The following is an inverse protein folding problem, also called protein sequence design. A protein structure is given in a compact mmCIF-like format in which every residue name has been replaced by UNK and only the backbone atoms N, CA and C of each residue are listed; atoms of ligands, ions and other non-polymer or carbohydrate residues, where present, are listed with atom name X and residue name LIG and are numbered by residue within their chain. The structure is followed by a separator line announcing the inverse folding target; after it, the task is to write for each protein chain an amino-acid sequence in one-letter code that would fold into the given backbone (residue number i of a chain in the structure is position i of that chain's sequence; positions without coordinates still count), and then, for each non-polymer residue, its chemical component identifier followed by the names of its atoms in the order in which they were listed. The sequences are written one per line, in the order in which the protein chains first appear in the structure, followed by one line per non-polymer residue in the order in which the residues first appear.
data_IF_902354900382
#
_entry.id   IF_902354900382
#
_cell.length_a   1.000
_cell.length_b   1.000
_cell.length_c   1.000
_cell.angle_alpha   90.00
_cell.angle_beta   90.00
_cell.angle_gamma   90.00
#
_symmetry.space_group_name_H-M   'P 1'
#
loop_
_entity.id
_entity.type
_entity.pdbx_description
1 polymer ?
#
# COMPACT_ATOMS: atom_id res chain seq x y z
N UNK A 1 -7.86 -12.03 -9.40
CA UNK A 1 -6.85 -11.24 -8.44
C UNK A 1 -6.42 -10.27 -8.80
N UNK A 2 -6.92 -8.84 -8.89
CA UNK A 2 -7.04 -7.80 -9.65
C UNK A 2 -5.65 -7.00 -8.72
N UNK A 3 -5.25 -7.39 -7.87
CA UNK A 3 -3.89 -6.63 -6.83
C UNK A 3 -2.38 -7.55 -7.95
N UNK A 4 -2.89 -8.58 -8.36
CA UNK A 4 -1.14 -9.26 -8.88
C UNK A 4 -0.65 -7.91 -10.14
N UNK A 5 -1.92 -7.93 -11.18
CA UNK A 5 -1.26 -6.12 -12.45
C UNK A 5 -0.93 -5.19 -11.81
N UNK A 6 -1.54 -4.93 -10.43
CA UNK A 6 -0.43 -3.26 -9.88
C UNK A 6 0.90 -3.90 -9.62
N UNK A 7 1.13 -5.13 -8.84
CA UNK A 7 2.66 -5.27 -8.34
C UNK A 7 3.69 -5.81 -9.52
N UNK A 8 3.05 -6.17 -11.36
CA UNK A 8 3.80 -6.00 -11.95
C UNK A 8 4.29 -4.88 -12.90
N UNK A 9 4.26 -3.89 -12.24
CA UNK A 9 5.58 -2.48 -12.45
C UNK A 9 6.60 -3.10 -11.68
N UNK A 10 8.35 -3.11 -11.87
CA UNK A 10 9.00 -3.59 -11.62
C UNK A 10 9.14 -2.97 -10.02
N UNK A 11 9.27 -1.79 -10.01
CA UNK A 11 9.36 -1.25 -8.94
C UNK A 11 8.26 -1.80 -7.87
N UNK A 12 7.14 -1.49 -8.17
CA UNK A 12 6.00 -1.52 -6.92
C UNK A 12 6.34 -3.54 -6.58
N UNK A 13 6.75 -4.13 -7.97
CA UNK A 13 6.88 -5.49 -7.00
C UNK A 13 7.78 -5.62 -6.49
N UNK A 14 9.24 -4.95 -6.33
CA UNK A 14 10.36 -4.96 -5.40
C UNK A 14 9.79 -4.25 -4.16
N UNK A 15 9.10 -3.00 -3.97
CA UNK A 15 8.81 -2.90 -2.53
C UNK A 15 7.65 -3.63 -2.32
N UNK A 16 7.08 -4.07 -2.82
CA UNK A 16 5.85 -5.22 -1.85
C UNK A 16 6.61 -6.34 -1.42
N UNK A 17 7.91 -6.91 -2.27
CA UNK A 17 8.57 -7.72 -2.15
C UNK A 17 9.70 -8.27 -0.73
N UNK A 18 10.04 -6.84 -0.75
CA UNK A 18 10.96 -6.10 0.01
C UNK A 18 10.64 -5.87 1.67
N UNK A 19 8.66 -5.25 1.80
CA UNK A 19 8.03 -4.62 2.99
C UNK A 19 7.12 -4.81 3.03
N UNK A 20 7.03 -6.49 2.50
CA UNK A 20 5.40 -7.32 3.17
C UNK A 20 5.55 -8.27 3.25
N UNK A 21 5.14 -8.88 4.66
CA UNK A 21 4.85 -9.83 4.88
C UNK A 21 3.33 -10.37 4.42
N UNK A 22 2.69 -10.40 2.69
CA UNK A 22 1.87 -10.52 2.61
C UNK A 22 1.20 -11.97 2.81
N UNK A 23 2.26 -12.69 2.73
CA UNK A 23 1.50 -14.14 3.06
C UNK A 23 1.49 -14.79 3.88
N UNK A 24 2.13 -14.05 5.00
CA UNK A 24 1.80 -14.43 6.47
C UNK A 24 0.08 -14.01 7.10
N UNK A 25 0.70 -12.91 7.08
CA UNK A 25 -0.35 -11.83 7.56
C UNK A 25 -1.46 -11.50 6.62
N UNK A 26 -2.12 -12.38 6.20
CA UNK A 26 -2.83 -11.98 5.12
C UNK A 26 -4.25 -10.91 5.04
N UNK A 27 -4.73 -11.46 6.36
CA UNK A 27 -6.02 -10.60 7.12
C UNK A 27 -6.24 -9.24 7.64
N UNK A 28 -5.21 -9.90 8.70
CA UNK A 28 -4.58 -8.28 9.29
C UNK A 28 -4.24 -7.22 8.33
N UNK A 29 -3.37 -7.91 7.26
CA UNK A 29 -2.93 -6.77 5.94
C UNK A 29 -4.35 -6.06 5.39
N UNK A 30 -5.08 -7.20 5.03
CA UNK A 30 -6.91 -6.37 4.44
C UNK A 30 -7.19 -5.92 5.47
N UNK A 31 -7.21 -6.04 6.94
CA UNK A 31 -7.78 -4.99 7.94
C UNK A 31 -7.01 -3.52 8.18
N UNK A 32 -6.08 -3.84 7.86
CA UNK A 32 -5.42 -2.60 7.67
C UNK A 32 -5.06 -1.80 7.13
N UNK A 33 -5.76 -1.98 5.54
CA UNK A 33 -5.51 -1.30 4.61
C UNK A 33 -7.16 -0.94 4.23
N UNK A 34 -8.03 -1.65 4.84
CA UNK A 34 -10.04 -1.46 4.19
C UNK A 34 -10.27 -0.47 4.77
N UNK A 35 -10.06 -0.28 5.97
CA UNK A 35 -11.02 0.63 7.12
C UNK A 35 -10.06 2.06 6.50
N UNK A 36 -8.87 2.17 6.45
CA UNK A 36 -8.42 3.48 6.23
C UNK A 36 -8.47 3.94 5.13
N UNK A 37 -8.91 3.34 3.96
CA UNK A 37 -8.76 2.97 2.52
C UNK A 37 -10.48 4.00 2.62
N UNK A 38 -11.35 3.21 3.05
CA UNK A 38 -13.14 3.70 3.43
C UNK A 38 -13.14 5.12 4.14
N UNK A 39 -12.06 5.32 5.05
CA UNK A 39 -12.21 6.45 5.73
C UNK A 39 -12.23 7.60 4.31
N UNK A 40 -10.94 7.43 3.64
CA UNK A 40 -10.96 8.49 2.55
C UNK A 40 -12.32 8.77 2.01
N UNK A 41 -13.30 8.12 1.74
CA UNK A 41 -14.53 8.52 1.24
C UNK A 41 -15.54 8.93 1.88
N UNK A 42 -15.25 8.02 3.33
CA UNK A 42 -16.66 7.98 4.21
C UNK A 42 -16.74 8.84 5.87
N UNK A 43 -15.79 9.14 6.05
CA UNK A 43 -14.71 9.91 7.30
C UNK A 43 -15.64 11.81 7.36
N UNK A 44 -16.06 11.93 6.18
CA UNK A 44 -17.13 13.05 6.14
C UNK A 44 -15.98 14.24 5.96
N UNK A 45 -15.70 15.12 7.07
CA UNK A 45 -14.87 16.83 7.20
C UNK A 45 -13.62 16.02 7.65
N UNK A 46 -13.02 14.67 8.25
CA UNK A 46 -12.11 14.24 8.34
C UNK A 46 -11.50 13.69 6.76
N UNK A 47 -12.49 13.44 5.88
CA UNK A 47 -11.29 12.24 4.70
C UNK A 47 -10.48 12.99 4.23
N UNK A 48 -10.04 14.36 4.36
CA UNK A 48 -8.85 14.91 4.05
C UNK A 48 -7.63 14.69 4.78
N UNK A 49 -7.99 14.35 6.15
CA UNK A 49 -6.94 13.72 7.39
C UNK A 49 -6.48 12.80 7.05
N UNK A 50 -7.54 11.70 6.67
CA UNK A 50 -7.34 10.39 6.37
C UNK A 50 -6.48 10.30 5.13
N UNK A 51 -6.85 10.69 4.19
CA UNK A 51 -6.18 10.38 2.87
C UNK A 51 -4.52 11.20 3.28
N UNK A 52 -4.41 12.00 4.05
CA UNK A 52 -2.96 11.78 4.15
C UNK A 52 -2.35 11.22 5.32
N UNK A 53 -2.88 10.56 6.04
CA UNK A 53 -2.50 9.65 6.93
C UNK A 53 -2.00 8.31 5.79
N UNK A 54 -3.21 7.65 4.89
CA UNK A 54 -2.95 6.66 4.58
C UNK A 54 -1.62 6.54 3.27
N UNK A 55 -1.17 8.19 2.81
CA UNK A 55 -0.27 8.56 1.75
C UNK A 55 0.47 8.74 3.08
N UNK A 56 0.99 9.01 4.16
CA UNK A 56 1.91 8.58 5.13
C UNK A 56 2.63 7.65 5.52
N UNK A 57 1.73 6.35 5.43
CA UNK A 57 2.20 5.09 5.43
C UNK A 57 3.16 4.42 4.36
N UNK A 58 3.22 5.14 3.32
CA UNK A 58 4.15 4.49 2.11
C UNK A 58 5.05 5.46 1.77
N UNK A 59 5.40 6.86 3.16
CA UNK A 59 6.64 7.64 3.23
C UNK A 59 7.98 7.03 2.90
N UNK A 60 7.60 5.84 3.24
CA UNK A 60 9.32 5.67 3.71
C UNK A 60 9.09 3.83 2.87
N UNK A 61 8.54 3.63 1.72
CA UNK A 61 8.02 2.35 1.28
C UNK A 61 8.51 3.15 -0.51
N UNK A 62 9.42 2.12 -0.95
CA UNK A 62 10.24 2.50 -1.99
C UNK A 62 11.02 1.23 -2.26
N UNK A 63 10.85 0.70 -3.67
CA UNK A 63 11.46 -0.38 -4.47
C UNK A 63 12.45 0.16 -5.66
N UNK A 64 13.61 -0.11 -5.48
CA UNK A 64 14.51 -0.71 -6.38
C UNK A 64 14.18 -1.81 -7.01
N UNK A 65 14.35 -1.55 -8.40
CA UNK A 65 14.05 -2.74 -9.56
C UNK A 65 15.57 -3.56 -9.50
N UNK A 66 15.71 -4.68 -9.94
CA UNK A 66 16.38 -5.50 -10.26
C UNK A 66 17.87 -5.16 -11.24
N UNK A 67 17.35 -3.62 -11.54
CA UNK A 67 17.92 -2.99 -12.78
C UNK A 67 18.80 -1.51 -11.86
N UNK A 68 18.22 -1.38 -10.31
CA UNK A 68 18.76 -0.36 -9.90
C UNK A 68 18.19 1.42 -10.23
N UNK A 69 16.62 1.00 -10.89
CA UNK A 69 15.89 2.42 -11.04
C UNK A 69 14.65 2.08 -9.74
N UNK A 70 14.75 3.13 -9.49
CA UNK A 70 13.94 3.69 -8.54
C UNK A 70 12.20 4.11 -8.68
#
# INVERSE_FOLDING_TARGET
WAGSMQNMHPELGAGVAEHSRFFEERWERLFRSLYPIGGVVYDGPLAARTAREVRGYHAAISGVDAHGRP
#
